data_IF_384507456027
#
_entry.id   IF_384507456027
#
_cell.length_a   1.000
_cell.length_b   1.000
_cell.length_c   1.000
_cell.angle_alpha   90.00
_cell.angle_beta   90.00
_cell.angle_gamma   90.00
#
_symmetry.space_group_name_H-M   'P 1'
#
loop_
_entity.id
_entity.type
_entity.pdbx_description
1 polymer ?
#
# COMPACT_ATOMS: atom_id res chain seq x y z
N UNK A 1 14.29 7.53 0.90
CA UNK A 1 16.11 7.37 1.13
C UNK A 1 16.40 8.56 0.46
N UNK A 2 15.93 8.99 -0.24
CA UNK A 2 15.96 11.18 -0.67
C UNK A 2 15.87 12.05 0.20
N UNK A 3 15.06 11.96 0.90
CA UNK A 3 14.83 12.32 2.10
C UNK A 3 15.72 12.50 3.21
N UNK A 4 16.36 11.54 3.60
CA UNK A 4 17.24 11.32 5.12
C UNK A 4 18.69 11.53 4.54
N UNK A 5 18.98 11.34 3.09
CA UNK A 5 20.16 10.93 2.52
C UNK A 5 20.61 12.29 1.86
N UNK A 6 19.52 12.93 0.95
CA UNK A 6 20.20 13.75 0.13
C UNK A 6 18.70 15.16 0.45
N UNK A 7 17.92 15.20 1.42
CA UNK A 7 17.63 16.35 1.99
C UNK A 7 16.37 16.53 0.86
N UNK A 8 16.32 15.91 -0.19
CA UNK A 8 15.45 16.05 -1.65
C UNK A 8 15.49 14.79 -2.23
N UNK A 9 14.81 14.85 -3.67
CA UNK A 9 14.93 14.10 -4.84
C UNK A 9 15.99 13.83 -4.59
N UNK A 10 16.20 11.98 -5.04
CA UNK A 10 17.38 11.66 -5.68
C UNK A 10 17.09 11.63 -7.72
N UNK A 11 18.19 11.10 -8.23
CA UNK A 11 17.83 11.21 -9.98
C UNK A 11 17.07 10.40 -10.46
N UNK A 12 17.07 9.03 -9.30
CA UNK A 12 16.68 8.04 -10.33
C UNK A 12 15.60 7.71 -9.62
N UNK A 13 14.55 8.55 -8.38
CA UNK A 13 13.30 8.49 -7.93
C UNK A 13 12.43 9.62 -7.80
N UNK A 14 11.39 9.13 -8.71
CA UNK A 14 10.73 10.65 -8.84
C UNK A 14 9.08 10.63 -8.10
N UNK A 15 9.09 9.96 -6.81
CA UNK A 15 7.58 9.35 -6.48
C UNK A 15 8.25 9.78 -5.02
N UNK A 16 6.82 9.93 -4.43
CA UNK A 16 6.78 10.37 -2.89
C UNK A 16 5.73 9.40 -2.23
N UNK A 17 6.36 8.51 -1.58
CA UNK A 17 5.57 7.55 -0.46
C UNK A 17 5.44 7.96 0.99
N UNK A 18 3.77 8.03 1.59
CA UNK A 18 3.79 8.31 2.58
C UNK A 18 3.46 7.13 3.59
N UNK A 19 3.54 6.69 4.43
CA UNK A 19 3.19 5.54 4.94
C UNK A 19 2.00 6.39 6.24
N UNK A 20 0.84 5.97 6.39
CA UNK A 20 0.19 6.11 7.70
C UNK A 20 -0.52 5.12 8.46
N UNK A 21 -0.53 5.04 9.89
CA UNK A 21 -1.55 4.17 10.25
C UNK A 21 -2.91 3.77 9.63
N UNK A 22 -3.47 2.47 9.51
CA UNK A 22 -4.53 2.48 8.76
C UNK A 22 -5.50 3.31 9.59
N UNK A 23 -5.76 3.14 10.74
CA UNK A 23 -7.11 3.97 11.58
C UNK A 23 -6.72 5.77 11.06
N UNK A 24 -5.60 6.11 10.62
CA UNK A 24 -5.34 7.95 10.70
C UNK A 24 -5.74 7.42 9.15
N UNK A 25 -5.06 6.65 8.10
CA UNK A 25 -5.44 6.80 6.80
C UNK A 25 -7.31 7.16 6.76
N UNK A 26 -7.67 5.70 7.21
CA UNK A 26 -9.02 5.79 7.66
C UNK A 26 -10.10 7.09 7.61
N UNK A 27 -9.12 7.95 8.63
CA UNK A 27 -9.67 9.06 9.18
C UNK A 27 -9.35 10.05 8.11
N UNK A 28 -8.34 10.29 7.11
CA UNK A 28 -7.84 10.96 6.19
C UNK A 28 -9.14 10.98 4.51
N UNK A 29 -9.30 9.83 4.82
CA UNK A 29 -10.08 9.49 3.54
C UNK A 29 -11.29 9.78 3.47
N UNK A 30 -11.77 9.59 4.59
CA UNK A 30 -13.03 10.72 5.27
C UNK A 30 -13.27 12.24 5.18
N UNK A 31 -11.96 12.96 5.51
CA UNK A 31 -12.05 14.35 5.88
C UNK A 31 -11.57 14.99 4.37
N UNK A 32 -10.42 14.29 4.23
CA UNK A 32 -9.51 15.27 2.81
C UNK A 32 -10.36 15.27 1.57
N UNK A 33 -11.24 14.96 0.95
CA UNK A 33 -12.35 15.57 -0.28
C UNK A 33 -12.91 16.63 0.20
N UNK A 34 -13.20 17.44 1.51
CA UNK A 34 -13.54 18.35 2.07
C UNK A 34 -12.18 19.11 2.13
N UNK A 35 -11.28 18.67 2.48
CA UNK A 35 -9.64 19.66 3.15
C UNK A 35 -8.86 20.00 2.36
N UNK A 36 -8.66 19.28 0.61
CA UNK A 36 -7.67 19.13 -0.09
C UNK A 36 -8.44 20.77 -0.92
N UNK A 37 -6.97 21.55 -1.58
CA UNK A 37 -7.00 22.79 -1.68
C UNK A 37 -7.90 22.24 -3.41
N UNK A 38 -8.80 22.88 -3.67
CA UNK A 38 -8.78 22.98 -5.50
C UNK A 38 -7.68 22.89 -6.67
N UNK A 39 -8.20 21.63 -7.41
CA UNK A 39 -7.46 21.11 -8.05
C UNK A 39 -6.58 19.85 -7.97
N UNK A 40 -6.75 19.24 -6.48
CA UNK A 40 -6.17 18.31 -5.58
C UNK A 40 -7.20 17.27 -5.53
N UNK A 41 -7.21 16.19 -5.66
CA UNK A 41 -8.08 14.97 -5.95
C UNK A 41 -7.81 13.97 -4.93
N UNK A 42 -8.11 12.94 -4.21
CA UNK A 42 -8.01 12.03 -3.43
C UNK A 42 -8.61 11.03 -4.01
N UNK A 43 -7.91 9.94 -5.18
CA UNK A 43 -7.85 8.65 -5.68
C UNK A 43 -7.84 7.62 -4.85
N UNK A 44 -9.24 6.60 -4.40
CA UNK A 44 -9.34 5.56 -3.99
C UNK A 44 -10.15 4.63 -5.13
N UNK A 45 -10.87 3.88 -4.48
CA UNK A 45 -11.41 2.88 -5.18
C UNK A 45 -12.99 2.90 -4.89
N UNK A 46 -13.31 4.16 -4.03
CA UNK A 46 -14.49 4.79 -4.42
C UNK A 46 -14.85 5.63 -5.07
N UNK A 47 -14.12 6.81 -4.80
CA UNK A 47 -13.51 8.22 -5.54
C UNK A 47 -13.51 7.63 -7.02
N UNK A 48 -12.79 7.06 -7.67
CA UNK A 48 -12.24 6.67 -8.94
C UNK A 48 -12.23 4.86 -9.41
N UNK A 49 -13.67 4.49 -9.58
CA UNK A 49 -13.88 3.00 -9.77
C UNK A 49 -13.23 2.42 -11.19
N UNK A 50 -12.59 3.75 -12.25
CA UNK A 50 -12.08 2.60 -12.88
C UNK A 50 -10.59 2.73 -12.58
N UNK A 51 -10.01 3.25 -11.83
CA UNK A 51 -8.53 2.67 -11.20
C UNK A 51 -8.72 1.55 -10.56
N UNK A 52 -8.26 0.71 -10.85
CA UNK A 52 -8.14 -0.51 -10.20
C UNK A 52 -6.69 -0.95 -9.59
N UNK A 53 -6.13 -0.14 -9.21
CA UNK A 53 -4.87 0.17 -8.59
C UNK A 53 -5.51 0.28 -7.23
N UNK A 54 -5.20 -0.90 -5.92
CA UNK A 54 -5.92 -0.49 -5.04
C UNK A 54 -5.16 0.89 -3.87
N UNK A 55 -4.18 1.24 -4.24
CA UNK A 55 -3.54 2.13 -3.93
C UNK A 55 -4.48 3.56 -3.55
N UNK A 56 -4.06 4.27 -2.27
CA UNK A 56 -4.85 5.95 -2.42
C UNK A 56 -3.68 6.85 -2.65
N UNK A 57 -4.20 7.47 -3.39
CA UNK A 57 -3.44 8.37 -4.05
C UNK A 57 -3.76 9.84 -3.74
N UNK A 58 -3.10 11.09 -3.90
CA UNK A 58 -3.29 12.32 -3.87
C UNK A 58 -2.84 12.89 -5.13
N UNK A 59 -3.48 13.52 -6.33
CA UNK A 59 -3.73 13.83 -7.81
C UNK A 59 -3.73 15.13 -7.61
N UNK A 60 -2.34 15.66 -8.74
CA UNK A 60 -2.80 16.85 -8.81
C UNK A 60 -3.66 16.95 -10.38
N UNK A 61 -4.18 17.60 -10.50
CA UNK A 61 -5.96 17.73 -11.17
C UNK A 61 -4.81 18.64 -12.76
N UNK A 62 -4.29 19.13 -12.26
CA UNK A 62 -3.61 20.39 -13.33
C UNK A 62 -2.35 19.73 -14.02
N UNK A 63 -2.04 18.39 -13.69
CA UNK A 63 -0.92 17.87 -14.20
C UNK A 63 -1.16 16.79 -14.96
N UNK A 64 -0.57 15.82 -15.54
CA UNK A 64 -0.58 14.91 -16.51
C UNK A 64 1.07 14.27 -16.26
N UNK A 65 0.64 12.96 -15.22
CA UNK A 65 1.63 11.47 -15.53
C UNK A 65 1.32 10.23 -16.02
N UNK A 66 2.06 9.68 -16.29
CA UNK A 66 1.97 8.67 -17.18
C UNK A 66 3.02 7.41 -16.45
N UNK A 67 2.52 6.27 -15.54
CA UNK A 67 2.80 4.90 -14.77
C UNK A 67 3.30 4.07 -15.95
N UNK A 68 3.92 3.29 -15.79
CA UNK A 68 4.21 1.80 -16.13
C UNK A 68 2.63 1.28 -16.16
N UNK A 69 2.18 0.53 -16.85
CA UNK A 69 0.94 -0.22 -17.26
C UNK A 69 -0.26 0.68 -16.66
N UNK A 70 0.21 2.24 -17.21
CA UNK A 70 -1.57 2.58 -17.18
C UNK A 70 -2.15 2.25 -18.36
N UNK A 71 -3.60 2.37 -18.35
CA UNK A 71 -4.51 2.26 -19.38
C UNK A 71 -5.07 3.54 -19.89
N UNK A 72 -5.12 3.67 -20.91
CA UNK A 72 -5.25 5.05 -21.55
C UNK A 72 -7.03 4.91 -22.23
N UNK A 73 -7.64 3.50 -21.94
CA UNK A 73 -8.88 3.47 -22.39
C UNK A 73 -9.76 3.50 -21.05
N UNK A 74 -8.62 3.77 -19.54
CA UNK A 74 -10.07 3.62 -18.91
C UNK A 74 -9.97 5.25 -18.12
N UNK A 75 -11.38 5.65 -18.24
CA UNK A 75 -11.26 7.24 -17.57
C UNK A 75 -11.11 7.08 -16.00
N UNK A 76 -9.62 7.15 -15.92
CA UNK A 76 -9.26 7.54 -14.40
C UNK A 76 -8.30 8.50 -14.27
N UNK A 77 -7.96 9.42 -12.88
CA UNK A 77 -7.07 10.68 -13.26
C UNK A 77 -5.60 10.31 -13.29
N UNK A 78 -5.10 11.10 -13.93
CA UNK A 78 -3.52 10.35 -14.15
C UNK A 78 -2.39 11.58 -13.65
N UNK A 79 -2.54 12.57 -12.99
CA UNK A 79 -1.91 13.52 -12.45
C UNK A 79 -0.97 13.27 -11.60
N UNK A 80 -0.04 13.55 -11.26
CA UNK A 80 1.27 13.89 -10.67
C UNK A 80 0.63 13.56 -9.16
N UNK A 81 1.22 12.61 -8.21
CA UNK A 81 0.58 11.90 -7.03
C UNK A 81 1.83 11.83 -6.02
N UNK A 82 0.93 11.66 -4.39
CA UNK A 82 1.50 11.19 -3.71
C UNK A 82 0.90 10.02 -3.45
N UNK A 83 1.17 8.90 -3.34
CA UNK A 83 1.18 7.51 -2.80
C UNK A 83 1.01 7.44 -0.98
N UNK A 84 0.17 6.27 -0.95
CA UNK A 84 -0.18 6.37 0.82
C UNK A 84 -0.31 5.23 0.87
N UNK A 85 0.10 4.69 1.65
CA UNK A 85 0.30 3.20 2.21
C UNK A 85 -0.52 3.24 3.35
N UNK A 86 -1.42 2.04 3.84
CA UNK A 86 -1.64 2.16 5.38
C UNK A 86 -0.35 0.94 5.99
N UNK A 87 -0.25 1.02 7.02
CA UNK A 87 0.72 0.45 8.07
C UNK A 87 -0.20 0.24 8.98
N UNK A 88 0.22 -1.28 9.60
CA UNK A 88 -0.80 -2.12 10.32
C UNK A 88 0.27 -2.48 11.55
N UNK A 89 -0.43 -2.55 12.94
CA UNK A 89 0.77 -3.26 13.39
C UNK A 89 0.39 -4.78 13.12
N UNK A 90 1.89 -5.67 13.15
CA UNK A 90 2.28 -6.86 12.96
C UNK A 90 2.51 -7.97 14.61
N UNK A 91 1.98 -8.40 14.47
CA UNK A 91 2.07 -9.90 15.84
C UNK A 91 3.85 -9.91 15.65
N UNK A 92 4.66 -10.00 16.84
CA UNK A 92 5.98 -10.31 16.92
C UNK A 92 5.83 -11.55 16.51
N UNK A 93 6.37 -12.02 15.91
CA UNK A 93 6.35 -13.60 15.24
C UNK A 93 7.85 -13.38 14.63
N UNK A 94 8.75 -14.84 13.92
CA UNK A 94 9.60 -14.65 13.40
C UNK A 94 9.44 -13.72 12.13
N UNK A 95 10.84 -13.10 11.72
CA UNK A 95 10.43 -12.26 10.24
C UNK A 95 10.15 -13.46 8.93
N UNK A 96 10.73 -14.60 9.39
CA UNK A 96 10.41 -15.88 7.97
C UNK A 96 9.36 -16.30 7.85
N UNK A 97 8.33 -16.39 8.80
CA UNK A 97 7.18 -16.94 8.91
C UNK A 97 6.13 -15.51 8.17
N UNK A 98 6.56 -14.73 8.56
CA UNK A 98 5.69 -13.05 7.95
C UNK A 98 6.43 -13.09 6.71
N UNK A 99 7.24 -13.53 6.19
CA UNK A 99 7.76 -13.52 5.13
C UNK A 99 6.48 -14.56 4.04
N UNK A 100 6.76 -16.09 4.84
CA UNK A 100 6.32 -16.58 4.12
C UNK A 100 4.49 -16.46 4.04
N UNK A 101 4.26 -16.26 4.59
CA UNK A 101 2.57 -15.30 4.80
C UNK A 101 2.58 -14.80 3.52
N UNK A 102 2.77 -13.55 3.98
CA UNK A 102 2.97 -12.37 3.25
C UNK A 102 2.77 -12.60 2.00
N UNK A 103 4.35 -13.50 1.44
CA UNK A 103 4.66 -13.92 0.10
C UNK A 103 3.13 -15.29 -0.55
N UNK A 104 3.09 -15.59 0.15
CA UNK A 104 2.18 -16.48 -0.16
C UNK A 104 1.04 -15.93 -0.60
N UNK A 105 0.28 -15.35 0.23
CA UNK A 105 -1.04 -14.75 0.12
C UNK A 105 -0.50 -13.51 -0.89
N UNK A 106 0.05 -12.52 -0.95
CA UNK A 106 0.27 -11.36 -2.22
C UNK A 106 0.27 -12.25 -3.12
N UNK A 107 1.08 -12.97 -3.81
CA UNK A 107 1.16 -13.91 -5.26
C UNK A 107 0.07 -14.73 -5.05
N UNK A 108 -0.63 -15.48 -4.55
CA UNK A 108 -2.14 -15.95 -4.53
C UNK A 108 -3.09 -15.05 -5.00
N UNK A 109 -3.07 -13.71 -4.27
CA UNK A 109 -3.73 -12.73 -4.28
C UNK A 109 -4.17 -12.12 -6.50
N UNK A 110 -2.70 -11.88 -6.20
CA UNK A 110 -2.21 -11.09 -7.79
C UNK A 110 -2.28 -12.32 -8.85
N UNK A 111 -2.14 -13.61 -8.37
CA UNK A 111 -2.57 -14.24 -9.37
C UNK A 111 -4.41 -14.51 -10.20
N UNK A 112 -4.99 -14.31 -8.75
CA UNK A 112 -6.99 -14.23 -8.99
C UNK A 112 -7.29 -12.58 -9.46
N UNK A 113 -6.35 -11.97 -9.53
CA UNK A 113 -6.45 -10.60 -10.14
C UNK A 113 -5.98 -10.22 -11.37
N UNK A 114 -5.04 -11.29 -12.10
CA UNK A 114 -4.62 -11.05 -13.27
C UNK A 114 -5.68 -11.31 -14.23
N UNK A 115 -5.85 -10.86 -15.48
CA UNK A 115 -6.58 -11.58 -16.47
C UNK A 115 -6.38 -13.05 -16.69
N UNK A 116 -7.64 -13.63 -17.09
CA UNK A 116 -6.81 -15.10 -16.69
C UNK A 116 -7.65 -15.64 -18.30
N UNK A 117 -7.38 -16.42 -19.18
CA UNK A 117 -8.14 -16.57 -20.36
C UNK A 117 -8.88 -17.54 -19.57
N UNK A 118 -9.58 -18.46 -20.31
CA UNK A 118 -11.01 -19.24 -20.02
C UNK A 118 -10.09 -20.77 -20.21
N UNK A 119 -9.67 -21.63 -19.77
CA UNK A 119 -8.83 -22.91 -19.47
C UNK A 119 -9.05 -23.54 -18.13
N UNK A 120 -9.06 -24.95 -18.11
CA UNK A 120 -9.20 -26.06 -17.64
C UNK A 120 -7.80 -25.86 -16.33
N UNK A 121 -6.98 -24.91 -16.83
CA UNK A 121 -5.70 -24.77 -16.18
C UNK A 121 -6.35 -23.46 -15.21
N UNK A 122 -6.77 -22.16 -15.51
CA UNK A 122 -6.91 -21.13 -14.81
C UNK A 122 -8.12 -21.35 -14.31
N UNK A 123 -9.09 -22.57 -14.18
CA UNK A 123 -9.57 -23.02 -12.96
C UNK A 123 -9.73 -23.68 -11.98
N UNK A 124 -8.70 -24.79 -12.50
CA UNK A 124 -7.93 -24.95 -10.72
C UNK A 124 -7.34 -24.12 -10.32
N UNK A 125 -6.24 -23.22 -11.17
CA UNK A 125 -5.55 -21.63 -10.40
C UNK A 125 -6.48 -21.21 -9.71
N UNK A 126 -7.53 -20.95 -10.25
CA UNK A 126 -8.71 -20.10 -9.03
C UNK A 126 -9.34 -20.95 -7.91
N UNK A 127 -9.47 -21.85 -7.96
CA UNK A 127 -9.77 -22.89 -6.59
C UNK A 127 -8.80 -23.24 -6.04
N UNK A 128 -7.23 -23.22 -6.34
CA UNK A 128 -6.32 -23.37 -5.73
C UNK A 128 -5.71 -21.74 -4.96
N UNK A 129 -5.51 -21.20 -5.70
CA UNK A 129 -5.16 -19.66 -5.14
C UNK A 129 -5.96 -19.19 -4.22
N UNK A 130 -7.93 -19.17 -4.87
CA UNK A 130 -8.61 -18.66 -3.46
C UNK A 130 -8.68 -19.62 -2.35
N UNK A 131 -8.53 -21.11 -2.15
CA UNK A 131 -8.32 -21.19 -1.01
C UNK A 131 -7.07 -21.47 -0.08
N UNK A 132 -6.14 -20.97 -0.88
CA UNK A 132 -4.82 -20.59 -0.66
C UNK A 132 -4.70 -19.18 0.57
N UNK A 133 -5.33 -18.39 -0.52
CA UNK A 133 -5.82 -17.12 0.02
C UNK A 133 -6.51 -17.32 1.15
N UNK A 134 -7.50 -17.91 1.43
CA UNK A 134 -8.26 -18.53 2.73
C UNK A 134 -7.73 -18.53 3.86
N UNK A 135 -6.96 -20.03 3.57
CA UNK A 135 -6.20 -20.57 4.29
C UNK A 135 -5.18 -19.66 5.23
N UNK A 136 -4.60 -19.07 4.33
CA UNK A 136 -3.37 -17.47 4.92
C UNK A 136 -4.24 -16.64 5.68
N UNK A 137 -5.30 -16.22 4.85
CA UNK A 137 -5.87 -15.02 6.04
C UNK A 137 -6.71 -14.95 7.30
N UNK A 138 -7.00 -16.64 7.47
CA UNK A 138 -7.72 -17.41 8.36
C UNK A 138 -6.74 -17.10 9.37
N UNK A 139 -5.30 -17.71 9.12
CA UNK A 139 -4.27 -18.17 9.29
C UNK A 139 -3.59 -16.84 10.37
N UNK A 140 -3.43 -16.01 9.73
CA UNK A 140 -2.53 -14.42 9.94
C UNK A 140 -3.97 -13.62 11.24
N UNK A 141 -5.48 -13.98 10.64
CA UNK A 141 -6.06 -13.64 11.83
C UNK A 141 -5.77 -14.33 12.85
N UNK A 142 -5.64 -15.49 13.39
CA UNK A 142 -5.37 -16.62 14.22
C UNK A 142 -4.41 -16.00 15.33
N UNK A 143 -2.91 -15.37 13.94
CA UNK A 143 -2.08 -15.22 14.88
C UNK A 143 -1.97 -14.26 15.74
N UNK A 144 -2.99 -13.07 14.97
CA UNK A 144 -2.95 -11.84 15.35
C UNK A 144 -3.99 -12.11 16.33
N UNK A 145 -4.57 -12.92 17.02
CA UNK A 145 -5.67 -12.76 18.29
C UNK A 145 -4.83 -13.67 18.90
N UNK A 146 -3.79 -14.53 18.86
CA UNK A 146 -3.39 -14.89 19.98
C UNK A 146 -1.97 -14.55 20.44
N UNK A 147 -1.39 -13.92 19.53
CA UNK A 147 -0.19 -12.94 19.86
C UNK A 147 -0.17 -11.83 19.70
N UNK A 148 -0.69 -10.94 21.61
CA UNK A 148 -0.80 -10.02 21.85
C UNK A 148 0.62 -8.81 21.67
N UNK A 149 1.66 -9.31 21.46
CA UNK A 149 2.73 -8.44 21.68
C UNK A 149 2.82 -7.91 20.54
N UNK A 150 3.00 -6.29 20.02
CA UNK A 150 3.16 -5.59 18.60
C UNK A 150 4.68 -4.76 18.66
N UNK A 151 5.49 -5.51 18.02
CA UNK A 151 6.79 -4.82 18.48
C UNK A 151 7.33 -4.07 16.57
N UNK A 152 6.14 -4.76 15.74
CA UNK A 152 6.65 -4.37 14.46
C UNK A 152 5.69 -3.67 13.84
N UNK A 153 5.73 -2.66 12.94
CA UNK A 153 4.83 -2.07 11.99
C UNK A 153 5.14 -2.53 9.97
N UNK A 154 4.38 -2.53 9.32
CA UNK A 154 3.93 -2.70 7.98
C UNK A 154 3.09 -2.64 7.18
N UNK A 155 3.45 -2.42 5.87
CA UNK A 155 1.79 -2.53 5.05
C UNK A 155 1.24 -3.69 5.39
N UNK A 156 -0.60 -3.92 5.09
CA UNK A 156 -1.12 -4.83 5.00
C UNK A 156 -0.81 -6.12 4.42
N UNK A 157 -1.26 -7.21 4.99
CA UNK A 157 -0.26 -8.28 4.59
C UNK A 157 -0.62 -8.64 2.95
N UNK A 158 -1.29 -8.63 2.35
CA UNK A 158 -1.61 -8.30 0.90
C UNK A 158 -0.26 -7.50 0.15
N UNK A 159 0.13 -6.64 0.51
CA UNK A 159 0.65 -6.14 -0.10
C UNK A 159 2.33 -5.93 0.33
N UNK A 160 2.63 -6.59 1.08
CA UNK A 160 3.99 -7.11 1.92
C UNK A 160 4.52 -8.35 1.66
N UNK A 161 4.40 -8.55 0.20
CA UNK A 161 4.64 -9.84 -0.54
C UNK A 161 6.65 -10.07 -0.15
N UNK A 162 7.33 -9.30 -0.16
CA UNK A 162 8.30 -8.83 0.69
C UNK A 162 9.08 -9.63 2.12
N UNK A 163 7.46 -9.45 3.29
CA UNK A 163 8.25 -9.44 4.34
C UNK A 163 8.67 -8.56 5.22
N UNK A 164 8.47 -7.30 4.41
CA UNK A 164 9.16 -6.09 4.81
C UNK A 164 8.33 -5.92 6.36
N UNK A 165 9.12 -5.79 7.78
CA UNK A 165 8.90 -5.63 9.10
C UNK A 165 9.57 -4.27 9.71
N UNK A 166 9.36 -3.59 10.18
CA UNK A 166 9.71 -2.48 10.74
C UNK A 166 9.90 -2.42 12.23
N UNK A 167 10.82 -1.73 13.29
CA UNK A 167 10.53 -1.83 14.54
C UNK A 167 9.36 -0.69 14.64
N UNK A 168 8.54 -0.38 15.35
CA UNK A 168 7.69 0.27 15.82
C UNK A 168 8.52 1.66 16.64
N UNK A 169 9.58 1.26 17.74
CA UNK A 169 10.05 2.44 18.20
C UNK A 169 11.10 3.16 16.81
N UNK A 170 11.63 2.52 15.98
CA UNK A 170 12.43 2.96 14.69
C UNK A 170 11.41 4.15 13.99
N UNK A 171 10.44 4.14 13.85
CA UNK A 171 9.01 5.20 13.67
C UNK A 171 8.40 6.12 14.30
N UNK A 172 7.59 5.36 15.39
CA UNK A 172 7.14 5.74 16.38
C UNK A 172 8.08 6.26 18.38
N UNK A 173 7.74 7.80 18.31
CA UNK A 173 6.91 8.87 18.14
C UNK A 173 7.75 9.30 16.80
N UNK A 174 6.71 9.95 15.71
CA UNK A 174 7.16 10.46 14.34
C UNK A 174 8.43 11.77 14.95
N UNK A 175 9.31 11.63 13.87
CA UNK A 175 9.84 13.16 13.90
C UNK A 175 10.02 13.94 13.18
N UNK A 176 10.75 15.05 12.71
CA UNK A 176 11.17 15.63 11.59
C UNK A 176 11.96 15.48 10.62
N UNK A 177 11.65 15.59 9.19
CA UNK A 177 12.51 15.11 8.26
C UNK A 177 12.37 16.99 7.41
N UNK A 178 13.96 17.49 6.71
CA UNK A 178 14.21 18.29 5.75
C UNK A 178 13.67 17.79 4.74
N UNK A 179 13.11 17.73 3.73
CA UNK A 179 12.95 17.53 2.50
C UNK A 179 12.60 18.97 1.63
N UNK A 180 13.51 18.85 0.57
CA UNK A 180 13.53 20.12 -0.26
C UNK A 180 13.25 21.56 0.43
N UNK A 181 14.23 21.10 1.28
CA UNK A 181 14.26 22.87 1.98
C UNK A 181 12.99 23.26 2.75
N UNK A 182 12.21 22.44 3.00
CA UNK A 182 11.12 21.91 3.89
C UNK A 182 11.12 21.18 5.13
N UNK A 183 10.39 21.38 6.06
CA UNK A 183 10.13 20.52 7.40
C UNK A 183 8.57 20.00 7.09
N UNK A 184 8.71 18.41 7.40
CA UNK A 184 7.86 17.80 7.62
C UNK A 184 7.64 16.79 8.79
N UNK A 185 6.48 16.58 9.19
CA UNK A 185 6.97 15.70 10.64
C UNK A 185 7.04 14.31 9.68
N UNK A 186 7.77 13.11 10.21
CA UNK A 186 7.95 11.63 9.54
C UNK A 186 8.51 11.15 10.57
#
# INVERSE_FOLDING_TARGET
LGAVRHKGFIPWDDDIDIAMRLEDMRRFIKIAPQELREGLFLQTKDSDPSNNKPIVKVRDLNSFFVEEGDDFHLDYQKGVFVDIFPFVDYPSIPKSWVKKLARGYSVSNSILHTKHYYSFRSFFEFFWFGLKCIIIGALWKLINVFVSKRTYVSNVLNNNGYGIMHRQDSIFPIGEIEFEGKRFKA
#
